data_IF_555440599372
#
_entry.id   IF_555440599372
#
_cell.length_a   1.000
_cell.length_b   1.000
_cell.length_c   1.000
_cell.angle_alpha   90.00
_cell.angle_beta   90.00
_cell.angle_gamma   90.00
#
_symmetry.space_group_name_H-M   'P 1'
#
loop_
_entity.id
_entity.type
_entity.pdbx_description
1 polymer ?
#
# COMPACT_ATOMS: atom_id res chain seq x y z
N UNK A 1 1.18 -9.86 1.20
CA UNK A 1 2.39 -9.57 0.33
C UNK A 1 2.49 -7.80 0.86
N UNK A 2 3.61 -7.46 0.76
CA UNK A 2 3.97 -5.55 1.00
C UNK A 2 4.40 -5.28 -0.21
N UNK A 3 3.38 -4.08 -0.70
CA UNK A 3 3.82 -3.57 -2.14
C UNK A 3 4.10 -2.14 -1.46
N UNK A 4 5.15 -1.33 -2.18
CA UNK A 4 5.86 -0.40 -2.98
C UNK A 4 5.15 0.19 -3.79
N UNK A 5 4.81 1.38 -3.72
CA UNK A 5 4.28 2.13 -4.54
C UNK A 5 4.66 3.46 -3.99
N UNK A 6 4.72 4.12 -5.89
CA UNK A 6 5.30 5.73 -5.90
C UNK A 6 4.10 6.69 -6.39
N UNK A 7 3.37 8.01 -5.73
CA UNK A 7 2.92 8.61 -6.66
C UNK A 7 3.19 9.17 -7.26
N UNK A 8 2.56 9.11 -8.66
CA UNK A 8 3.01 10.19 -9.72
C UNK A 8 2.57 11.29 -9.79
N UNK A 9 1.58 12.05 -9.46
CA UNK A 9 1.39 13.51 -9.11
C UNK A 9 2.16 13.83 -8.24
N UNK A 10 2.64 14.64 -8.82
CA UNK A 10 4.08 15.59 -7.78
C UNK A 10 2.71 16.86 -7.44
N UNK A 11 1.89 17.13 -7.49
CA UNK A 11 1.57 18.47 -7.26
C UNK A 11 0.73 18.05 -5.56
N UNK A 12 0.93 16.55 -5.32
CA UNK A 12 0.40 16.34 -3.83
C UNK A 12 1.00 16.47 -2.76
N UNK A 13 1.13 17.89 -2.21
CA UNK A 13 1.78 18.02 -1.05
C UNK A 13 1.52 17.44 0.33
N UNK A 14 1.86 16.18 0.52
CA UNK A 14 0.77 15.63 1.49
C UNK A 14 1.78 15.99 2.78
N UNK A 15 1.48 17.43 3.44
CA UNK A 15 1.74 17.71 4.29
C UNK A 15 2.44 16.65 6.12
N UNK A 16 4.09 16.99 5.57
CA UNK A 16 4.82 16.05 6.37
C UNK A 16 4.10 14.84 7.50
N UNK A 17 3.33 14.38 6.63
CA UNK A 17 2.43 13.14 7.60
C UNK A 17 3.28 11.35 7.16
N UNK A 18 3.63 11.79 5.53
CA UNK A 18 4.30 10.71 5.44
C UNK A 18 5.44 11.00 5.06
N UNK A 19 6.20 10.13 5.67
CA UNK A 19 8.10 10.30 5.81
C UNK A 19 8.88 10.06 4.69
N UNK A 20 7.56 9.16 4.06
CA UNK A 20 8.45 8.66 2.93
C UNK A 20 7.83 9.24 1.38
N UNK A 21 7.30 10.09 1.65
CA UNK A 21 7.16 10.76 0.42
C UNK A 21 8.09 10.74 -0.93
N UNK A 22 8.39 10.32 -1.91
CA UNK A 22 6.50 10.39 -2.99
C UNK A 22 6.48 8.22 -2.53
N UNK A 23 6.67 7.74 -1.77
CA UNK A 23 6.67 6.39 -1.44
C UNK A 23 5.51 6.01 -0.53
N UNK A 24 4.86 5.15 -0.45
CA UNK A 24 3.64 4.38 -0.06
C UNK A 24 4.28 3.06 0.28
N UNK A 25 3.97 2.60 1.75
CA UNK A 25 4.12 1.31 1.73
C UNK A 25 2.73 0.53 2.38
N UNK A 26 1.92 -0.62 1.88
CA UNK A 26 1.13 -1.13 2.18
C UNK A 26 1.35 -2.74 2.40
N UNK A 27 0.61 -3.19 3.23
CA UNK A 27 1.53 -4.87 3.89
C UNK A 27 -0.56 -5.33 3.83
N UNK A 28 -0.85 -6.35 2.97
CA UNK A 28 -1.93 -6.65 2.65
C UNK A 28 -1.15 -8.17 3.01
N UNK A 29 -2.52 -9.31 3.42
CA UNK A 29 -2.72 -10.59 3.61
C UNK A 29 -3.29 -11.03 2.56
N UNK A 30 -3.67 -12.62 2.30
CA UNK A 30 -4.19 -12.83 1.48
C UNK A 30 -5.05 -13.53 1.10
N UNK A 31 -5.85 -12.86 2.38
CA UNK A 31 -7.38 -12.83 2.52
C UNK A 31 -7.84 -11.33 2.28
N UNK A 32 -7.11 -10.34 1.51
CA UNK A 32 -7.49 -9.00 1.54
C UNK A 32 -7.46 -8.16 2.05
N UNK A 33 -7.02 -8.25 3.22
CA UNK A 33 -6.81 -7.18 4.69
C UNK A 33 -6.11 -6.32 4.78
N UNK A 34 -5.89 -5.25 4.72
CA UNK A 34 -4.57 -4.72 5.08
C UNK A 34 -4.07 -4.54 6.89
N UNK A 35 -3.51 -5.05 6.71
CA UNK A 35 -2.99 -5.02 7.98
C UNK A 35 -2.23 -4.04 8.49
N UNK A 36 -0.66 -3.52 7.60
CA UNK A 36 -0.17 -2.01 7.84
C UNK A 36 -0.55 -1.22 6.18
N UNK A 37 -0.73 0.16 6.39
CA UNK A 37 -0.54 0.93 5.66
C UNK A 37 0.51 1.84 5.44
N UNK A 38 0.27 3.23 4.97
CA UNK A 38 1.22 4.49 4.68
C UNK A 38 1.64 4.88 6.01
N UNK A 39 0.41 4.93 6.88
CA UNK A 39 0.87 5.84 8.31
C UNK A 39 1.70 4.82 9.04
N UNK A 40 2.12 3.87 8.98
CA UNK A 40 3.22 2.28 9.92
C UNK A 40 4.32 2.27 9.56
N UNK A 41 4.50 3.00 7.95
CA UNK A 41 5.88 3.08 7.57
C UNK A 41 7.23 1.61 8.29
N UNK A 42 7.01 2.54 9.67
CA UNK A 42 8.75 1.82 10.34
C UNK A 42 7.85 0.36 10.61
N UNK A 43 6.51 -0.03 10.84
CA UNK A 43 6.63 -1.13 11.64
C UNK A 43 6.67 -2.10 10.51
N UNK A 44 6.11 -1.53 8.96
CA UNK A 44 6.64 -2.78 7.84
C UNK A 44 7.76 -2.91 7.07
N UNK A 45 8.45 -1.86 7.54
CA UNK A 45 10.32 -2.08 7.57
C UNK A 45 10.59 -2.71 8.78
N UNK A 46 10.10 -2.81 9.88
CA UNK A 46 10.86 -3.51 10.56
C UNK A 46 10.34 -5.09 10.75
N UNK A 47 8.86 -5.32 10.04
CA UNK A 47 8.45 -6.76 9.32
C UNK A 47 9.56 -7.20 8.69
N UNK A 48 9.74 -6.10 7.40
CA UNK A 48 10.32 -6.79 6.53
C UNK A 48 11.87 -7.43 7.05
N UNK A 49 12.78 -6.28 8.20
CA UNK A 49 13.89 -6.93 8.42
C UNK A 49 14.09 -7.93 9.33
N UNK A 50 12.58 -8.52 10.28
CA UNK A 50 12.84 -9.76 10.49
C UNK A 50 12.18 -10.83 9.81
N UNK A 51 11.76 -10.20 8.70
CA UNK A 51 11.39 -11.23 7.81
C UNK A 51 12.75 -12.32 7.08
N UNK A 52 13.29 -11.23 6.66
CA UNK A 52 14.72 -11.29 5.69
C UNK A 52 15.89 -11.54 6.68
N UNK A 53 15.67 -11.44 7.59
CA UNK A 53 16.71 -11.94 8.68
C UNK A 53 17.88 -13.31 8.45
N UNK A 54 18.95 -12.77 8.18
CA UNK A 54 19.67 -14.19 8.08
C UNK A 54 19.64 -14.65 6.82
N UNK A 55 18.69 -14.12 5.92
CA UNK A 55 18.07 -14.69 4.47
C UNK A 55 18.35 -13.82 3.56
N UNK A 56 19.86 -13.82 2.65
CA UNK A 56 20.57 -13.14 1.63
C UNK A 56 20.18 -13.53 0.50
N UNK A 57 19.48 -14.76 0.05
CA UNK A 57 18.79 -15.26 -1.62
C UNK A 57 17.14 -15.31 -0.93
N UNK A 58 16.30 -15.20 -1.68
CA UNK A 58 15.13 -15.42 -1.73
C UNK A 58 14.65 -17.10 -1.47
N UNK A 59 13.80 -17.13 -0.83
CA UNK A 59 13.15 -18.75 -0.41
C UNK A 59 12.60 -19.59 -1.41
N UNK A 60 12.94 -20.60 -1.87
CA UNK A 60 12.95 -21.62 -3.44
C UNK A 60 11.62 -22.10 -2.74
N UNK A 61 11.31 -22.55 -1.45
CA UNK A 61 9.87 -22.73 -1.45
C UNK A 61 8.77 -21.92 -1.50
N UNK A 62 9.16 -21.09 -1.36
CA UNK A 62 7.93 -19.34 -1.37
C UNK A 62 7.89 -18.91 -2.63
N UNK A 63 8.97 -19.00 -3.63
CA UNK A 63 8.94 -17.91 -4.66
C UNK A 63 8.56 -19.02 -5.86
N UNK A 64 8.71 -20.37 -5.61
CA UNK A 64 8.21 -21.34 -6.53
C UNK A 64 6.57 -21.39 -6.34
N UNK A 65 6.12 -21.36 -5.42
CA UNK A 65 4.59 -21.84 -5.11
C UNK A 65 4.09 -20.21 -5.62
N UNK A 66 4.74 -19.61 -5.62
CA UNK A 66 3.94 -18.21 -5.83
C UNK A 66 4.56 -18.31 -7.78
N UNK A 67 5.28 -18.42 -8.09
CA UNK A 67 5.58 -18.49 -9.59
C UNK A 67 4.54 -19.56 -10.26
N UNK A 68 4.21 -20.69 -9.99
CA UNK A 68 3.30 -21.41 -9.77
C UNK A 68 1.86 -21.26 -9.90
N UNK A 69 1.39 -20.42 -8.84
CA UNK A 69 0.22 -19.11 -8.33
C UNK A 69 -0.10 -18.20 -10.05
N UNK A 70 0.80 -16.95 -10.40
CA UNK A 70 1.29 -16.54 -11.11
C UNK A 70 1.33 -16.74 -11.95
N UNK A 71 2.05 -17.83 -12.82
CA UNK A 71 2.16 -18.86 -13.54
C UNK A 71 3.85 -17.66 -14.00
N UNK A 72 4.73 -17.73 -13.20
CA UNK A 72 5.57 -16.67 -13.52
C UNK A 72 5.67 -15.40 -13.20
N UNK A 73 4.42 -15.07 -13.02
CA UNK A 73 4.33 -13.64 -13.27
C UNK A 73 3.53 -12.65 -14.24
N UNK A 74 3.11 -14.00 -14.86
CA UNK A 74 1.93 -13.39 -16.23
C UNK A 74 0.70 -13.20 -15.95
N UNK A 75 0.30 -13.86 -14.57
CA UNK A 75 -1.21 -13.82 -14.38
C UNK A 75 -1.10 -13.11 -12.72
N UNK A 76 -0.75 -12.07 -12.59
CA UNK A 76 -1.04 -11.23 -11.34
C UNK A 76 -1.97 -10.49 -11.12
N UNK A 77 -3.41 -11.02 -11.81
CA UNK A 77 -5.14 -10.54 -11.52
C UNK A 77 -5.46 -10.44 -9.71
N UNK A 78 -4.82 -11.84 -9.03
CA UNK A 78 -5.71 -11.77 -7.87
C UNK A 78 -5.03 -10.84 -7.01
N UNK A 79 -3.44 -10.29 -7.35
CA UNK A 79 -2.44 -10.00 -6.79
C UNK A 79 -3.00 -7.98 -6.88
N UNK A 80 -3.54 -8.18 -8.35
CA UNK A 80 -3.83 -6.20 -8.46
C UNK A 80 -5.13 -5.97 -7.96
N UNK A 81 -6.04 -7.25 -8.20
CA UNK A 81 -7.18 -6.93 -7.08
C UNK A 81 -7.34 -6.86 -5.97
N UNK A 82 -6.27 -7.42 -5.00
CA UNK A 82 -6.45 -7.10 -3.86
C UNK A 82 -5.51 -5.95 -3.46
N UNK A 83 -4.84 -6.00 -4.47
CA UNK A 83 -3.51 -3.81 -4.08
C UNK A 83 -4.98 -2.80 -4.97
N UNK A 84 -5.94 -3.16 -5.61
CA UNK A 84 -7.11 -2.16 -5.84
C UNK A 84 -7.89 -1.85 -4.93
N UNK A 85 -8.45 -2.94 -4.40
CA UNK A 85 -9.52 -3.10 -3.30
C UNK A 85 -8.95 -2.45 -1.77
N UNK A 86 -7.50 -2.85 -1.91
CA UNK A 86 -6.72 -1.88 -0.66
C UNK A 86 -6.87 -0.35 -0.72
N UNK A 87 -6.26 -0.40 -1.96
CA UNK A 87 -6.32 0.96 -2.34
C UNK A 87 -7.65 2.10 -2.33
N UNK A 88 -8.63 1.50 -2.88
CA UNK A 88 -10.37 2.35 -3.02
C UNK A 88 -11.04 2.06 -1.38
N UNK A 89 -10.23 1.00 -0.95
CA UNK A 89 -10.78 1.14 0.99
C UNK A 89 -9.82 2.32 1.46
N UNK A 90 -8.53 2.85 1.42
CA UNK A 90 -7.81 3.75 2.33
C UNK A 90 -8.48 5.02 1.56
N UNK A 91 -9.45 5.18 0.01
CA UNK A 91 -9.49 6.52 -0.17
C UNK A 91 -10.88 6.87 0.64
N UNK A 92 -12.02 5.66 0.25
CA UNK A 92 -12.96 5.46 1.03
C UNK A 92 -12.77 6.09 2.67
N UNK A 93 -12.12 5.62 3.25
CA UNK A 93 -11.88 5.71 4.85
C UNK A 93 -11.15 7.01 4.95
N UNK A 94 -10.75 7.77 3.71
CA UNK A 94 -10.44 9.35 3.90
C UNK A 94 -11.25 10.42 3.58
N UNK A 95 -12.68 9.93 2.40
CA UNK A 95 -13.73 10.72 2.32
C UNK A 95 -14.31 10.56 3.57
N UNK A 96 -14.48 9.22 4.51
CA UNK A 96 -15.35 9.29 5.67
C UNK A 96 -14.43 10.36 6.54
N UNK A 97 -13.50 10.34 6.48
CA UNK A 97 -13.03 11.18 7.73
C UNK A 97 -13.24 12.86 7.49
N UNK A 98 -13.20 12.71 6.15
CA UNK A 98 -13.46 14.15 5.70
C UNK A 98 -14.57 14.63 6.52
N UNK A 99 -15.94 13.94 6.47
CA UNK A 99 -17.21 13.84 6.53
C UNK A 99 -17.38 14.43 8.03
N UNK A 100 -16.23 13.10 8.95
CA UNK A 100 -16.15 13.90 10.19
C UNK A 100 -15.71 14.65 10.68
N UNK A 101 -15.06 15.42 10.23
CA UNK A 101 -13.60 16.69 10.07
C UNK A 101 -14.92 17.94 9.96
N UNK A 102 -15.82 17.56 8.60
CA UNK A 102 -16.93 18.99 8.45
C UNK A 102 -18.11 18.48 9.47
N UNK A 103 -18.64 18.05 10.40
CA UNK A 103 -18.68 18.27 11.93
C UNK A 103 -18.42 18.42 13.25
N UNK A 104 -17.17 18.49 13.17
CA UNK A 104 -15.88 19.19 13.84
C UNK A 104 -16.25 20.76 14.29
N UNK A 105 -16.15 21.30 15.12
CA UNK A 105 -16.43 23.10 15.39
C UNK A 105 -15.10 23.42 15.07
N UNK A 106 -14.94 24.19 13.81
CA UNK A 106 -14.02 24.74 13.20
C UNK A 106 -13.33 24.46 11.76
N UNK A 107 -14.40 23.72 11.18
CA UNK A 107 -14.55 23.90 9.78
C UNK A 107 -14.11 24.45 8.61
N UNK A 108 -12.94 24.15 7.87
CA UNK A 108 -12.03 24.87 6.98
C UNK A 108 -12.17 23.59 6.14
N UNK A 109 -12.81 23.79 5.29
CA UNK A 109 -13.40 22.37 4.30
C UNK A 109 -11.47 21.90 3.35
N UNK A 110 -11.12 20.62 3.65
CA UNK A 110 -9.72 19.83 3.39
C UNK A 110 -10.39 19.32 1.83
N UNK A 111 -11.08 19.94 0.99
CA UNK A 111 -11.59 19.61 -0.47
C UNK A 111 -10.01 20.28 -1.49
N UNK A 112 -8.75 19.91 -1.53
CA UNK A 112 -8.14 19.84 -1.96
C UNK A 112 -6.98 18.70 -3.20
N UNK A 113 -7.23 17.66 -2.81
CA UNK A 113 -6.70 16.56 -2.86
C UNK A 113 -7.30 14.91 -3.07
N UNK A 114 -8.36 14.71 -4.35
CA UNK A 114 -8.69 14.14 -4.50
C UNK A 114 -7.63 13.11 -5.26
N UNK A 115 -7.37 11.55 -4.45
CA UNK A 115 -6.47 10.86 -5.03
C UNK A 115 -7.77 10.06 -5.87
N UNK A 116 -6.91 9.86 -7.29
CA UNK A 116 -8.26 9.54 -7.96
C UNK A 116 -7.81 7.37 -8.48
N UNK A 117 -7.72 6.97 -6.79
CA UNK A 117 -7.49 5.60 -7.03
C UNK A 117 -5.76 5.18 -7.28
N UNK A 118 -5.55 3.97 -7.95
CA UNK A 118 -4.45 3.89 -8.11
C UNK A 118 -4.13 4.12 -9.64
N UNK A 119 -4.54 4.91 -10.10
CA UNK A 119 -4.22 5.51 -11.41
C UNK A 119 -2.90 7.05 -11.24
N UNK A 120 -2.92 6.93 -9.85
CA UNK A 120 -2.11 7.81 -9.00
C UNK A 120 -0.95 7.32 -8.45
N UNK A 121 -0.93 5.97 -8.84
CA UNK A 121 0.75 5.42 -8.21
C UNK A 121 1.18 4.49 -9.09
N UNK A 122 1.88 4.64 -9.30
CA UNK A 122 2.83 3.27 -10.23
C UNK A 122 3.83 2.61 -8.97
N UNK A 123 3.32 0.61 -9.35
CA UNK A 123 4.03 0.08 -8.33
C UNK A 123 5.58 -0.26 -8.54
N UNK A 124 6.18 0.26 -7.91
CA UNK A 124 7.72 -0.19 -7.62
C UNK A 124 8.48 -1.17 -7.97
N UNK A 125 7.97 -2.13 -6.46
CA UNK A 125 8.37 -3.24 -5.98
C UNK A 125 7.30 -4.09 -5.22
N UNK A 126 8.07 -5.43 -5.04
CA UNK A 126 6.51 -6.10 -3.99
C UNK A 126 7.57 -7.18 -3.49
N UNK A 127 6.98 -7.49 -2.11
CA UNK A 127 7.28 -8.16 -1.01
C UNK A 127 6.49 -9.45 -0.85
N UNK A 128 6.81 -10.86 -1.41
CA UNK A 128 5.80 -11.96 -1.44
C UNK A 128 6.17 -12.58 0.24
N UNK A 129 5.02 -12.82 0.62
CA UNK A 129 5.07 -13.15 2.28
C UNK A 129 4.26 -14.72 2.34
N UNK A 130 4.66 -15.68 2.82
CA UNK A 130 3.75 -16.76 2.66
C UNK A 130 4.28 -17.42 4.25
#
# INVERSE_FOLDING_TARGET
MIFVLKNINSDVNIDNINQLHPFYLVYISQDGKVKLNHLNVKNILDVLRVLCKGNDEPLRDVYTLFNEQTKDGKDMSTYSDLLNNTISSIIDTKEQSDIESLFSEGGTSFLENELNGLDDFELIAFVVIK
#
